data_IF_421519439612
#
_entry.id   IF_421519439612
#
_cell.length_a   1.000
_cell.length_b   1.000
_cell.length_c   1.000
_cell.angle_alpha   90.00
_cell.angle_beta   90.00
_cell.angle_gamma   90.00
#
_symmetry.space_group_name_H-M   'P 1'
#
loop_
_entity.id
_entity.type
_entity.pdbx_description
1 polymer ?
#
# COMPACT_ATOMS: atom_id res chain seq x y z
N UNK A 1 4.43 20.19 -6.60
CA UNK A 1 3.39 18.48 -7.71
C UNK A 1 4.34 18.23 -8.09
N UNK A 2 4.71 18.97 -9.50
CA UNK A 2 5.44 18.16 -10.20
C UNK A 2 6.46 17.58 -9.81
N UNK A 3 7.60 17.71 -8.84
CA UNK A 3 8.76 17.11 -8.25
C UNK A 3 8.31 15.41 -7.75
N UNK A 4 7.15 15.63 -7.15
CA UNK A 4 6.66 14.62 -6.48
C UNK A 4 5.93 13.36 -7.72
N UNK A 5 5.61 14.17 -8.97
CA UNK A 5 4.86 13.43 -10.01
C UNK A 5 6.19 12.50 -10.70
N UNK A 6 7.74 13.42 -10.96
CA UNK A 6 8.94 12.87 -11.51
C UNK A 6 9.17 11.92 -10.64
N UNK A 7 9.59 12.04 -9.26
CA UNK A 7 10.27 11.38 -8.54
C UNK A 7 9.23 9.81 -8.23
N UNK A 8 8.11 9.76 -8.97
CA UNK A 8 7.29 8.38 -9.02
C UNK A 8 7.11 8.04 -10.53
N UNK A 9 8.08 9.09 -10.76
CA UNK A 9 7.97 8.07 -12.92
C UNK A 9 6.67 8.26 -13.30
N UNK A 10 5.63 8.77 -13.14
CA UNK A 10 4.15 8.92 -13.28
C UNK A 10 3.74 9.93 -14.58
N UNK A 11 3.36 9.12 -16.14
CA UNK A 11 3.50 10.08 -17.16
C UNK A 11 2.57 10.90 -17.18
N UNK A 12 3.27 12.18 -17.84
CA UNK A 12 2.14 13.58 -17.61
C UNK A 12 0.35 13.35 -18.18
N UNK A 13 0.57 12.20 -19.51
CA UNK A 13 -0.68 11.50 -19.81
C UNK A 13 -1.01 9.96 -19.42
N UNK A 14 -2.00 9.58 -18.80
CA UNK A 14 -2.24 8.01 -18.77
C UNK A 14 -3.30 7.79 -19.55
N UNK A 15 -3.23 6.89 -20.02
CA UNK A 15 -4.38 5.88 -20.72
C UNK A 15 -4.84 4.79 -20.00
N UNK A 16 -5.78 4.53 -19.60
CA UNK A 16 -6.20 3.26 -18.91
C UNK A 16 -6.62 2.43 -19.63
N UNK A 17 -7.00 1.14 -19.08
CA UNK A 17 -7.53 -0.31 -19.72
C UNK A 17 -8.86 0.26 -20.22
N UNK A 18 -9.48 1.25 -19.65
CA UNK A 18 -10.93 1.34 -19.73
C UNK A 18 -10.54 2.52 -20.99
N UNK A 19 -9.61 2.63 -21.56
CA UNK A 19 -10.17 4.38 -22.91
C UNK A 19 -9.91 5.57 -21.68
N UNK A 20 -9.70 5.27 -20.40
CA UNK A 20 -10.28 6.91 -19.66
C UNK A 20 -8.44 7.61 -19.87
N UNK A 21 -8.42 8.92 -20.79
CA UNK A 21 -7.32 9.17 -20.70
C UNK A 21 -7.00 10.63 -19.59
N UNK A 22 -6.50 10.14 -18.47
CA UNK A 22 -6.09 10.96 -17.52
C UNK A 22 -4.77 11.42 -17.17
N UNK A 23 -4.53 13.11 -16.39
CA UNK A 23 -3.40 13.71 -16.63
C UNK A 23 -2.78 13.15 -15.31
N UNK A 24 -1.56 12.90 -15.47
CA UNK A 24 -0.80 12.09 -14.04
C UNK A 24 -0.81 12.95 -12.72
N UNK A 25 -0.76 14.09 -12.88
CA UNK A 25 -1.76 14.68 -11.65
C UNK A 25 -2.40 14.58 -10.99
N UNK A 26 -3.65 14.05 -11.68
CA UNK A 26 -4.61 13.53 -10.91
C UNK A 26 -4.89 12.42 -10.73
N UNK A 27 -3.88 11.59 -11.24
CA UNK A 27 -3.49 10.13 -10.41
C UNK A 27 -2.66 10.16 -9.60
N UNK A 28 -1.76 11.25 -9.20
CA UNK A 28 -1.02 11.33 -8.41
C UNK A 28 -1.38 11.94 -7.20
N UNK A 29 -2.51 12.79 -7.57
CA UNK A 29 -3.65 13.52 -6.31
C UNK A 29 -4.18 12.03 -5.62
N UNK A 30 -4.99 11.75 -6.64
CA UNK A 30 -6.06 10.62 -6.16
C UNK A 30 -5.46 9.52 -5.53
N UNK A 31 -3.98 8.74 -5.44
CA UNK A 31 -3.15 7.81 -4.76
C UNK A 31 -2.92 8.69 -3.69
N UNK A 32 -2.39 9.55 -3.71
CA UNK A 32 -1.88 10.72 -2.47
C UNK A 32 -2.81 10.52 -1.91
N UNK A 33 -4.47 11.22 -1.89
CA UNK A 33 -5.35 10.80 -1.10
C UNK A 33 -6.06 9.91 -0.10
N UNK A 34 -5.84 8.41 -0.96
CA UNK A 34 -6.27 7.13 -0.32
C UNK A 34 -5.06 6.72 0.31
N UNK A 35 -3.76 7.13 -0.39
CA UNK A 35 -3.02 6.57 0.78
C UNK A 35 -2.99 7.29 2.39
N UNK A 36 -3.49 8.23 1.98
CA UNK A 36 -3.30 9.47 3.29
C UNK A 36 -4.80 9.14 4.38
N UNK A 37 -5.39 8.60 3.52
CA UNK A 37 -6.66 8.35 4.29
C UNK A 37 -7.40 7.52 3.37
N UNK A 38 -7.09 6.45 3.83
CA UNK A 38 -7.68 4.68 3.45
C UNK A 38 -9.42 4.47 3.22
N UNK A 39 -9.76 4.63 2.06
CA UNK A 39 -11.52 4.70 1.82
C UNK A 39 -11.28 3.53 1.47
N UNK A 40 -12.14 3.01 1.45
CA UNK A 40 -13.12 1.18 0.41
C UNK A 40 -13.01 1.98 -0.90
N UNK A 41 -12.48 1.15 -1.90
CA UNK A 41 -12.24 1.21 -2.98
C UNK A 41 -14.03 1.29 -3.82
N UNK A 42 -14.82 0.68 -3.11
CA UNK A 42 -16.38 1.06 -3.64
C UNK A 42 -17.04 2.61 -2.95
N UNK A 43 -16.55 2.77 -2.43
CA UNK A 43 -17.31 4.77 -2.14
C UNK A 43 -16.16 5.46 -2.92
N UNK A 44 -14.79 4.87 -3.74
CA UNK A 44 -14.76 6.33 -4.87
C UNK A 44 -15.11 6.06 -6.10
N UNK A 45 -16.53 5.39 -6.35
CA UNK A 45 -16.55 5.38 -7.25
C UNK A 45 -15.59 4.44 -8.38
N UNK A 46 -16.85 3.86 -9.62
CA UNK A 46 -15.69 2.91 -10.72
C UNK A 46 -14.86 3.57 -11.37
N UNK A 47 -15.14 5.30 -12.25
CA UNK A 47 -13.48 5.15 -12.67
C UNK A 47 -12.24 6.09 -11.70
N UNK A 48 -12.45 6.51 -10.20
CA UNK A 48 -11.33 7.02 -9.48
C UNK A 48 -10.83 5.61 -9.07
N UNK A 49 -11.69 4.71 -8.93
CA UNK A 49 -11.03 2.96 -8.44
C UNK A 49 -10.22 3.10 -9.09
N UNK A 50 -10.55 2.77 -10.57
CA UNK A 50 -9.66 2.40 -11.77
C UNK A 50 -8.47 3.37 -11.47
N UNK A 51 -8.34 4.39 -12.00
CA UNK A 51 -7.18 5.66 -11.18
C UNK A 51 -6.19 5.33 -10.55
N UNK A 52 -7.10 4.87 -9.66
CA UNK A 52 -6.26 4.15 -8.01
C UNK A 52 -5.60 3.32 -8.40
N UNK A 53 -6.21 1.95 -8.67
CA UNK A 53 -5.46 0.91 -8.94
C UNK A 53 -4.35 0.56 -10.17
N UNK A 54 -4.74 1.76 -10.91
CA UNK A 54 -3.81 1.69 -12.09
C UNK A 54 -2.25 2.41 -11.23
N UNK A 55 -2.46 3.80 -10.61
CA UNK A 55 -1.55 4.06 -10.09
C UNK A 55 -0.89 3.87 -9.07
N UNK A 56 -1.47 3.18 -8.09
CA UNK A 56 -1.09 1.67 -7.02
C UNK A 56 0.03 0.71 -7.95
N UNK A 57 -0.46 0.09 -8.72
CA UNK A 57 0.04 -1.04 -9.82
C UNK A 57 1.12 -0.64 -10.15
N UNK A 58 1.36 0.95 -10.62
CA UNK A 58 2.73 1.55 -11.19
C UNK A 58 3.36 1.75 -10.26
N UNK A 59 3.05 2.19 -8.97
CA UNK A 59 4.25 2.28 -7.88
C UNK A 59 4.73 1.01 -7.42
N UNK A 60 3.68 0.21 -7.06
CA UNK A 60 4.42 -1.36 -6.30
C UNK A 60 5.18 -2.05 -8.00
N UNK A 61 4.73 -2.16 -8.98
CA UNK A 61 5.65 -2.81 -9.79
C UNK A 61 7.11 -1.81 -9.59
N UNK A 62 7.18 -0.43 -10.04
CA UNK A 62 8.19 0.09 -9.91
C UNK A 62 9.20 0.37 -8.69
N UNK A 63 8.42 0.29 -7.61
CA UNK A 63 9.29 0.46 -6.08
C UNK A 63 9.06 -0.96 -5.81
N UNK A 64 8.56 -2.36 -6.18
CA UNK A 64 9.35 -3.42 -5.63
C UNK A 64 10.20 -4.32 -4.92
N UNK A 65 11.18 -3.57 -5.38
CA UNK A 65 12.15 -4.33 -4.58
C UNK A 65 12.25 -3.19 -3.30
N UNK A 66 11.88 -1.79 -3.07
CA UNK A 66 11.73 -1.10 -2.25
C UNK A 66 10.79 -1.67 -1.13
N UNK A 67 9.78 -1.49 -1.54
CA UNK A 67 8.63 -2.10 -1.46
C UNK A 67 8.69 -3.67 -0.35
N UNK A 68 9.41 -4.07 -1.35
CA UNK A 68 9.21 -5.62 -0.48
C UNK A 68 11.06 -5.82 0.00
N UNK A 69 11.84 -5.05 0.35
CA UNK A 69 12.50 -4.79 0.52
C UNK A 69 13.48 -5.72 1.80
N UNK A 70 12.22 -7.01 1.78
CA UNK A 70 13.37 -8.15 2.66
C UNK A 70 12.43 -9.24 1.98
N UNK A 71 12.33 -9.42 0.91
CA UNK A 71 11.67 -10.97 0.37
C UNK A 71 12.02 -12.55 1.12
N UNK A 72 13.55 -12.01 1.93
CA UNK A 72 14.49 -13.25 2.14
C UNK A 72 13.75 -13.17 3.32
N UNK A 73 13.64 -12.13 4.08
CA UNK A 73 13.85 -12.20 6.09
C UNK A 73 12.20 -12.55 6.06
N UNK A 74 11.54 -11.67 5.21
CA UNK A 74 9.71 -11.73 5.25
C UNK A 74 9.57 -12.72 4.85
N UNK A 75 10.16 -14.21 4.36
CA UNK A 75 9.80 -15.49 4.54
C UNK A 75 8.65 -15.79 5.28
N UNK A 76 7.34 -16.64 5.56
CA UNK A 76 6.78 -17.47 6.22
C UNK A 76 7.75 -18.19 7.02
N UNK A 77 8.55 -18.78 6.58
CA UNK A 77 9.11 -19.88 7.49
C UNK A 77 10.21 -18.80 8.25
N UNK A 78 11.31 -17.68 7.85
CA UNK A 78 11.88 -17.11 8.41
C UNK A 78 11.01 -15.78 9.69
N UNK A 79 10.12 -15.89 9.34
CA UNK A 79 8.85 -14.97 10.26
C UNK A 79 8.57 -16.26 11.94
N UNK A 80 8.58 -17.62 11.40
CA UNK A 80 8.04 -18.54 12.18
C UNK A 80 9.10 -19.12 13.14
N UNK A 81 10.33 -18.50 12.74
CA UNK A 81 11.58 -19.10 13.48
C UNK A 81 11.88 -18.03 14.25
N UNK A 82 11.69 -16.83 14.01
CA UNK A 82 11.49 -15.48 14.66
C UNK A 82 10.83 -15.58 15.99
N UNK A 83 9.68 -16.11 15.45
CA UNK A 83 8.36 -15.86 16.56
C UNK A 83 8.90 -16.58 17.26
N UNK A 84 8.97 -18.15 17.23
CA UNK A 84 9.49 -19.46 18.65
C UNK A 84 10.90 -18.66 18.94
N UNK A 85 11.78 -17.93 18.47
CA UNK A 85 13.04 -17.39 18.96
C UNK A 85 12.31 -16.63 20.54
N UNK A 86 11.80 -15.41 19.95
CA UNK A 86 11.05 -14.15 20.84
C UNK A 86 10.30 -14.81 22.25
N UNK A 87 9.55 -15.83 21.47
CA UNK A 87 8.43 -17.19 22.67
C UNK A 87 9.55 -17.37 23.64
N UNK A 88 10.91 -18.13 22.98
CA UNK A 88 11.61 -19.08 23.68
C UNK A 88 12.45 -17.98 24.52
N UNK A 89 12.75 -17.00 23.88
CA UNK A 89 13.41 -16.01 25.25
C UNK A 89 12.54 -15.48 26.09
N UNK A 90 11.41 -15.59 26.45
CA UNK A 90 10.48 -15.37 27.50
C UNK A 90 9.37 -14.28 27.28
N UNK A 91 9.15 -13.83 26.08
CA UNK A 91 8.73 -12.98 25.36
C UNK A 91 7.67 -12.63 26.55
N UNK A 92 7.08 -11.50 26.99
CA UNK A 92 6.56 -11.29 28.07
C UNK A 92 4.81 -11.15 27.78
N UNK A 93 4.38 -11.23 26.25
CA UNK A 93 3.28 -11.49 26.02
C UNK A 93 2.88 -12.71 25.01
N UNK A 94 1.63 -13.25 25.53
CA UNK A 94 1.09 -14.87 25.16
C UNK A 94 0.64 -14.61 23.43
N UNK A 95 0.15 -13.57 23.24
CA UNK A 95 -0.81 -13.25 22.18
C UNK A 95 0.66 -11.81 21.69
N UNK A 96 0.74 -11.99 20.47
CA UNK A 96 1.15 -11.10 19.58
C UNK A 96 0.37 -9.93 19.26
N UNK A 97 0.53 -8.43 19.98
CA UNK A 97 -0.04 -7.50 19.31
C UNK A 97 0.61 -6.59 18.55
N UNK A 98 0.25 -6.76 17.35
CA UNK A 98 0.74 -6.11 16.21
C UNK A 98 0.32 -4.11 16.00
N UNK A 99 1.37 -3.83 17.18
CA UNK A 99 1.08 -2.44 16.91
C UNK A 99 1.03 -1.66 15.64
N UNK A 100 0.11 -1.74 14.98
CA UNK A 100 0.00 -1.02 13.92
C UNK A 100 -0.81 0.20 13.95
N UNK A 101 0.42 1.46 13.41
CA UNK A 101 0.04 2.87 13.96
C UNK A 101 -0.85 2.92 12.93
N UNK A 102 -2.21 2.75 12.26
CA UNK A 102 -2.89 3.33 11.35
C UNK A 102 -3.97 4.01 12.87
N UNK A 103 -3.88 5.33 11.85
CA UNK A 103 -4.51 6.33 12.45
C UNK A 103 -5.97 6.18 12.28
N UNK A 104 -6.66 5.74 12.16
CA UNK A 104 -8.31 5.05 11.98
C UNK A 104 -8.44 3.58 12.89
N UNK A 105 -9.00 3.41 13.60
CA UNK A 105 -9.40 2.49 15.08
C UNK A 105 -10.56 1.45 14.10
N UNK A 106 -11.35 2.25 12.99
CA UNK A 106 -11.81 1.35 12.94
C UNK A 106 -13.03 0.71 12.00
N UNK A 107 -11.43 0.22 11.20
CA UNK A 107 -11.80 -0.62 9.69
C UNK A 107 -11.34 -2.43 10.54
N UNK A 108 -10.28 -2.50 12.02
CA UNK A 108 -10.25 -3.79 11.85
C UNK A 108 -11.49 -4.51 13.17
N UNK A 109 -12.69 -4.01 12.68
CA UNK A 109 -13.86 -5.32 13.39
C UNK A 109 -14.12 -6.34 12.70
N UNK A 110 -13.68 -7.24 12.77
CA UNK A 110 -14.00 -8.41 12.17
C UNK A 110 -15.71 -8.82 12.29
N UNK A 111 -17.11 -8.65 11.46
CA UNK A 111 -17.85 -9.50 11.56
C UNK A 111 -18.40 -10.25 12.49
#
# INVERSE_FOLDING_TARGET
>A
MPHCQQALHIPAIVSTDNRLIVPGIEILCIVLRCLSFPTCLDDLGSEVSWIYQWGMAHICTLFSDALYWDKNWLTSQVLWEYADAVHDAGAPYVDCFGFVDSMVWQTCRPL
#
